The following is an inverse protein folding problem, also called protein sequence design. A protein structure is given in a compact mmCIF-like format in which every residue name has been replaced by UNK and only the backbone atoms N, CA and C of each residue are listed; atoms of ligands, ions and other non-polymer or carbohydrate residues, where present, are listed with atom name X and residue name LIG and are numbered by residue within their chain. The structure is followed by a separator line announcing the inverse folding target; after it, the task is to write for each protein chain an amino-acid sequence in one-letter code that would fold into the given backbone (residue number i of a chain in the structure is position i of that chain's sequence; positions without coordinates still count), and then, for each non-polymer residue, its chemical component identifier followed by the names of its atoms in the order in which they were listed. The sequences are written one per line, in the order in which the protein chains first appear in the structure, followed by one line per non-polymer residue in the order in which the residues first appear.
data_IF_060411319532
#
_entry.id   IF_060411319532
#
_cell.length_a   1.000
_cell.length_b   1.000
_cell.length_c   1.000
_cell.angle_alpha   90.00
_cell.angle_beta   90.00
_cell.angle_gamma   90.00
#
_symmetry.space_group_name_H-M   'P 1'
#
loop_
_entity.id
_entity.type
_entity.pdbx_description
1 polymer ?
#
# COMPACT_ATOMS: atom_id res chain seq x y z
N UNK A 1 -2.56 -4.65 7.35
CA UNK A 1 -2.92 -6.17 7.09
C UNK A 1 -2.19 -6.79 5.52
N UNK A 2 -1.84 -7.75 5.49
CA UNK A 2 -1.15 -7.90 3.96
C UNK A 2 -1.01 -9.30 3.34
N UNK A 3 -1.59 -9.54 2.71
CA UNK A 3 -1.83 -10.82 1.91
C UNK A 3 -0.63 -10.64 0.97
N UNK A 4 0.13 -12.17 0.26
CA UNK A 4 0.71 -12.15 -0.82
C UNK A 4 0.26 -13.31 -0.99
N UNK A 5 -0.04 -14.06 -2.34
CA UNK A 5 0.16 -15.30 -3.03
C UNK A 5 0.91 -15.43 -3.85
N UNK A 6 2.10 -16.37 -4.35
CA UNK A 6 2.36 -16.84 -5.42
C UNK A 6 1.90 -17.13 -6.03
N UNK A 7 1.15 -16.73 -7.56
CA UNK A 7 0.17 -17.21 -8.19
C UNK A 7 1.21 -18.62 -8.98
N UNK A 8 2.26 -17.47 -9.83
CA UNK A 8 2.56 -18.78 -10.99
C UNK A 8 4.33 -18.73 -10.64
N UNK A 9 4.57 -19.65 -11.49
CA UNK A 9 6.30 -19.54 -11.50
C UNK A 9 6.48 -20.31 -12.79
N UNK A 10 6.92 -19.88 -13.71
CA UNK A 10 7.54 -20.98 -15.33
C UNK A 10 9.09 -20.51 -15.30
N UNK A 11 9.98 -21.46 -14.97
CA UNK A 11 11.55 -21.61 -14.61
C UNK A 11 11.99 -20.16 -14.58
N UNK A 12 12.56 -19.63 -15.08
CA UNK A 12 12.89 -18.22 -14.33
C UNK A 12 12.21 -17.16 -13.74
N UNK A 13 11.06 -17.51 -14.43
CA UNK A 13 10.01 -16.30 -13.93
C UNK A 13 8.83 -16.18 -13.26
N UNK A 14 9.01 -15.47 -12.34
CA UNK A 14 7.89 -15.31 -10.68
C UNK A 14 6.70 -14.52 -10.89
N UNK A 15 5.33 -14.58 -10.29
CA UNK A 15 4.75 -13.87 -10.29
C UNK A 15 4.15 -13.94 -8.74
N UNK A 16 3.99 -13.00 -8.38
CA UNK A 16 3.34 -12.65 -6.46
C UNK A 16 2.51 -11.63 -6.57
N UNK A 17 1.10 -11.56 -6.74
CA UNK A 17 0.23 -10.53 -6.64
C UNK A 17 -0.02 -10.32 -4.87
N UNK A 18 0.03 -9.24 -4.72
CA UNK A 18 -0.38 -8.95 -3.37
C UNK A 18 -1.15 -7.90 -3.39
N UNK A 19 -2.15 -8.01 -2.05
CA UNK A 19 -3.01 -6.80 -1.74
C UNK A 19 -2.67 -6.33 -0.13
N UNK A 20 -2.60 -5.50 0.31
CA UNK A 20 -2.16 -4.54 1.45
C UNK A 20 -3.46 -3.87 2.10
N UNK A 21 -3.93 -4.37 3.25
CA UNK A 21 -4.88 -2.72 3.66
C UNK A 21 -4.36 -2.05 4.99
N UNK A 22 -4.68 -0.90 4.94
CA UNK A 22 -3.80 -0.10 5.85
C UNK A 22 -4.86 1.03 6.47
N UNK A 23 -4.72 1.07 7.63
CA UNK A 23 -5.16 1.82 8.25
C UNK A 23 -4.55 3.36 9.27
N UNK A 24 -4.73 4.44 8.55
CA UNK A 24 -3.70 5.06 9.34
C UNK A 24 -4.46 5.95 10.25
N UNK A 25 -3.99 6.47 11.57
CA UNK A 25 -5.39 6.70 12.29
C UNK A 25 -4.26 8.18 12.51
N UNK A 26 -4.56 9.50 11.36
CA UNK A 26 -3.59 10.36 11.51
C UNK A 26 -3.50 11.38 12.62
N UNK A 27 -4.40 11.36 13.26
CA UNK A 27 -5.19 12.39 14.79
C UNK A 27 -5.68 11.42 15.79
N UNK A 28 -5.14 10.20 16.26
CA UNK A 28 -5.94 9.59 17.14
C UNK A 28 -5.41 10.52 18.88
N UNK A 29 -4.95 10.98 19.09
CA UNK A 29 -4.93 11.97 20.07
C UNK A 29 -4.32 13.50 20.50
N UNK A 30 -5.18 14.52 19.86
CA UNK A 30 -5.46 15.56 20.35
C UNK A 30 -5.42 15.90 21.94
N UNK A 31 -4.45 15.90 22.93
CA UNK A 31 -5.18 15.98 24.09
C UNK A 31 -6.06 16.60 24.28
N UNK A 32 -7.31 16.47 25.32
CA UNK A 32 -8.22 17.51 25.61
C UNK A 32 -7.88 18.35 26.08
N UNK A 33 -8.28 20.02 25.05
CA UNK A 33 -7.79 21.25 25.65
C UNK A 33 -8.72 21.61 25.84
N UNK A 34 -10.48 21.30 26.14
CA UNK A 34 -11.22 21.75 26.45
C UNK A 34 -12.55 21.84 25.32
N UNK A 35 -13.60 21.91 26.40
CA UNK A 35 -14.61 21.84 25.58
C UNK A 35 -14.47 22.90 24.58
N UNK A 36 -14.96 22.63 23.13
CA UNK A 36 -15.17 24.19 22.38
C UNK A 36 -13.52 23.99 21.86
N UNK A 37 -12.46 23.52 21.98
CA UNK A 37 -10.93 23.81 21.50
C UNK A 37 -10.51 22.49 20.96
N UNK A 38 -10.78 21.25 21.30
CA UNK A 38 -10.62 20.10 20.73
C UNK A 38 -10.95 19.80 19.46
N UNK A 39 -10.18 19.88 17.95
CA UNK A 39 -10.84 19.56 16.86
C UNK A 39 -11.03 18.50 16.80
N UNK A 40 -12.20 18.36 16.07
CA UNK A 40 -13.18 17.33 15.75
C UNK A 40 -11.88 16.29 15.04
N UNK A 41 -11.98 14.75 15.40
CA UNK A 41 -11.25 13.58 15.28
C UNK A 41 -11.23 13.42 13.81
N UNK A 42 -9.71 13.93 13.37
CA UNK A 42 -10.04 13.48 11.54
C UNK A 42 -10.27 11.76 10.98
N UNK A 43 -11.33 11.95 10.58
CA UNK A 43 -11.53 10.11 10.31
C UNK A 43 -9.95 9.83 9.53
N UNK A 44 -9.87 8.29 10.25
CA UNK A 44 -8.92 7.24 10.32
C UNK A 44 -9.33 6.94 8.57
N UNK A 45 -7.79 7.19 8.10
CA UNK A 45 -7.45 7.11 6.30
C UNK A 45 -7.41 5.57 6.63
N UNK A 46 -8.19 5.14 5.39
CA UNK A 46 -8.08 3.99 5.06
C UNK A 46 -7.40 3.39 3.34
N UNK A 47 -5.83 2.86 3.32
CA UNK A 47 -5.25 2.51 2.32
C UNK A 47 -5.55 0.76 1.43
N UNK A 48 -6.31 0.96 0.34
CA UNK A 48 -5.96 -0.28 0.04
C UNK A 48 -4.77 -0.29 -1.23
N UNK A 49 -3.83 -1.09 -1.50
CA UNK A 49 -2.81 -1.49 -1.95
C UNK A 49 -2.78 -3.00 -2.58
N UNK A 50 -3.57 -3.04 -4.44
CA UNK A 50 -3.46 -4.30 -4.74
C UNK A 50 -2.16 -3.90 -5.86
N UNK A 51 -1.19 -5.06 -5.86
CA UNK A 51 -0.26 -5.05 -6.85
C UNK A 51 -0.05 -6.55 -6.85
N UNK A 52 1.43 -6.23 -7.44
CA UNK A 52 2.24 -7.86 -8.44
C UNK A 52 3.92 -7.54 -8.51
N UNK A 53 4.79 -8.59 -8.45
CA UNK A 53 6.25 -8.53 -8.61
C UNK A 53 6.40 -9.47 -9.38
N UNK A 54 6.64 -9.04 -10.66
CA UNK A 54 7.29 -10.11 -11.42
C UNK A 54 8.99 -10.09 -11.43
N UNK A 55 9.33 -11.41 -11.15
CA UNK A 55 10.87 -11.38 -11.19
C UNK A 55 11.39 -12.44 -12.04
N UNK A 56 11.99 -11.67 -12.85
CA UNK A 56 12.28 -12.23 -14.28
C UNK A 56 13.95 -12.28 -13.44
N UNK A 57 14.39 -14.04 -14.15
CA UNK A 57 15.65 -14.37 -14.67
C UNK A 57 16.81 -12.97 -14.35
N UNK A 58 17.96 -13.31 -13.34
CA UNK A 58 19.00 -12.82 -13.42
C UNK A 58 18.95 -11.41 -11.88
N UNK A 59 17.89 -11.69 -10.84
CA UNK A 59 17.70 -10.93 -9.86
C UNK A 59 16.87 -9.55 -10.34
N UNK A 60 16.25 -9.33 -11.25
CA UNK A 60 15.16 -8.38 -12.17
C UNK A 60 14.27 -8.38 -11.28
N UNK A 61 13.64 -7.58 -11.03
CA UNK A 61 11.89 -7.54 -10.41
C UNK A 61 11.66 -6.46 -10.87
N UNK A 62 10.07 -6.58 -11.58
CA UNK A 62 9.21 -5.18 -11.79
C UNK A 62 7.76 -5.12 -11.14
N UNK A 63 7.68 -4.40 -10.35
CA UNK A 63 6.48 -4.14 -9.70
C UNK A 63 5.62 -3.02 -10.28
N UNK A 64 4.46 -3.43 -9.72
CA UNK A 64 3.28 -2.47 -9.88
C UNK A 64 2.43 -2.63 -9.23
N UNK A 65 1.68 -1.69 -8.56
CA UNK A 65 0.90 -1.70 -7.53
C UNK A 65 -0.12 -0.30 -7.57
N UNK A 66 -1.42 -0.04 -6.94
CA UNK A 66 -2.38 0.72 -7.36
C UNK A 66 -2.54 0.68 -6.29
N UNK A 67 -2.93 2.32 -5.41
CA UNK A 67 -3.33 2.36 -3.78
C UNK A 67 -4.64 3.80 -4.17
N UNK A 68 -5.34 2.91 -3.28
CA UNK A 68 -6.75 3.72 -3.44
C UNK A 68 -7.02 3.87 -1.89
N UNK A 69 -6.95 5.45 -1.68
CA UNK A 69 -7.07 6.07 -0.61
C UNK A 69 -8.97 6.38 -0.05
N UNK A 70 -9.06 6.42 0.54
CA UNK A 70 -10.93 6.51 1.02
C UNK A 70 -11.16 7.48 1.67
N UNK A 71 -10.60 8.18 2.51
CA UNK A 71 -10.61 9.90 2.91
C UNK A 71 -10.22 10.67 1.63
N UNK A 72 -9.13 10.70 1.24
CA UNK A 72 -8.69 11.62 0.07
C UNK A 72 -8.27 11.00 -0.95
N UNK A 73 -9.23 10.86 -2.02
CA UNK A 73 -9.03 10.11 -3.28
C UNK A 73 -8.17 10.85 -3.95
N UNK A 74 -7.60 11.96 -3.47
CA UNK A 74 -6.85 12.82 -4.82
C UNK A 74 -5.64 12.21 -4.50
N UNK A 75 -4.99 11.57 -3.38
CA UNK A 75 -4.00 10.78 -3.34
C UNK A 75 -3.87 9.64 -4.16
N UNK A 76 -4.97 8.83 -5.07
CA UNK A 76 -4.89 7.71 -5.31
C UNK A 76 -4.06 7.72 -6.67
N UNK A 77 -2.87 6.79 -6.49
CA UNK A 77 -1.72 6.83 -7.17
C UNK A 77 -1.74 5.33 -8.08
N UNK A 78 -0.90 5.58 -8.77
CA UNK A 78 -0.37 3.91 -10.04
C UNK A 78 1.25 3.74 -9.51
N UNK A 79 1.61 3.14 -8.88
CA UNK A 79 3.33 3.21 -8.78
C UNK A 79 4.00 1.88 -9.80
N UNK A 80 4.81 1.96 -10.37
CA UNK A 80 5.44 1.04 -10.97
C UNK A 80 7.20 1.06 -10.59
N UNK A 81 7.52 0.50 -10.76
CA UNK A 81 9.30 0.21 -10.17
C UNK A 81 9.88 -1.17 -10.70
N UNK A 82 10.94 -0.46 -10.53
CA UNK A 82 12.03 -1.68 -11.45
C UNK A 82 13.14 -1.51 -10.16
N UNK A 83 13.69 -2.57 -9.49
CA UNK A 83 14.42 -3.49 -8.64
C UNK A 83 15.27 -4.59 -9.72
N UNK A 84 16.63 -4.33 -9.45
CA UNK A 84 18.06 -5.32 -9.80
C UNK A 84 19.01 -5.30 -8.63
N UNK A 85 18.67 -6.87 -8.14
CA UNK A 85 19.37 -7.65 -7.23
C UNK A 85 20.87 -8.34 -7.92
N UNK A 86 21.72 -7.91 -7.48
CA UNK A 86 23.42 -8.95 -8.14
C UNK A 86 23.96 -9.81 -6.95
#
# INVERSE_FOLDING_TARGET
MQAAYKVWSWDELSLSPFVRAERYNTRKSYADIGQGQTPDAAPTERVYTLGANLNVGQGLVFKADIQRFKQNKDNNRLDLGLGWSF
#
